data_IF_900423326660
#
_entry.id   IF_900423326660
#
_cell.length_a   1.000
_cell.length_b   1.000
_cell.length_c   1.000
_cell.angle_alpha   90.00
_cell.angle_beta   90.00
_cell.angle_gamma   90.00
#
_symmetry.space_group_name_H-M   'P 1'
#
loop_
_entity.id
_entity.type
_entity.pdbx_description
1 polymer ?
#
# COMPACT_ATOMS: atom_id res chain seq x y z
N UNK A 1 -33.14 15.59 -45.56
CA UNK A 1 -32.14 16.10 -45.19
C UNK A 1 -32.09 14.96 -44.45
N UNK A 2 -30.66 13.52 -44.72
CA UNK A 2 -30.88 12.64 -43.42
C UNK A 2 -29.66 12.69 -42.44
N UNK A 3 -30.30 12.70 -41.42
CA UNK A 3 -29.59 13.21 -39.98
C UNK A 3 -28.73 11.63 -39.74
N UNK A 4 -27.32 11.70 -40.19
CA UNK A 4 -26.44 10.52 -40.28
C UNK A 4 -26.04 10.73 -38.48
N UNK A 5 -26.75 9.18 -37.79
CA UNK A 5 -26.16 9.15 -36.18
C UNK A 5 -25.31 8.12 -36.25
N UNK A 6 -23.67 9.48 -36.01
CA UNK A 6 -22.62 8.65 -35.72
C UNK A 6 -21.98 7.91 -34.26
N UNK A 7 -22.87 6.55 -34.44
CA UNK A 7 -22.61 6.34 -33.03
C UNK A 7 -21.08 5.64 -32.63
N UNK A 8 -20.48 6.67 -32.23
CA UNK A 8 -19.45 5.80 -31.44
C UNK A 8 -18.97 4.81 -30.54
N UNK A 9 -18.84 3.75 -30.71
CA UNK A 9 -18.92 2.55 -30.18
C UNK A 9 -17.44 2.53 -29.33
N UNK A 10 -17.70 2.98 -28.19
CA UNK A 10 -16.06 3.16 -27.52
C UNK A 10 -16.16 1.74 -26.92
N UNK A 11 -14.88 1.14 -27.79
CA UNK A 11 -14.14 -0.74 -27.29
C UNK A 11 -13.66 -0.15 -26.01
N UNK A 12 -14.58 -0.53 -24.98
CA UNK A 12 -13.69 -0.50 -24.41
C UNK A 12 -12.98 -1.77 -24.39
N UNK A 13 -11.34 -1.94 -24.69
CA UNK A 13 -10.82 -2.83 -24.31
C UNK A 13 -10.25 -3.20 -22.60
N UNK A 14 -10.91 -4.26 -22.38
CA UNK A 14 -10.39 -5.15 -21.12
C UNK A 14 -9.20 -5.71 -21.41
N UNK A 15 -8.53 -5.28 -21.32
CA UNK A 15 -7.20 -5.77 -21.04
C UNK A 15 -7.38 -6.72 -20.22
N UNK A 16 -7.19 -8.32 -20.32
CA UNK A 16 -7.35 -9.04 -19.79
C UNK A 16 -5.78 -9.28 -19.00
N UNK A 17 -5.60 -8.70 -17.86
CA UNK A 17 -3.90 -8.64 -17.82
C UNK A 17 -3.38 -10.27 -17.69
N UNK A 18 -2.90 -10.56 -18.75
CA UNK A 18 -2.24 -11.67 -18.67
C UNK A 18 -0.61 -11.89 -18.12
N UNK A 19 -0.58 -13.22 -17.13
CA UNK A 19 0.30 -12.92 -16.76
C UNK A 19 1.93 -13.11 -17.67
N UNK A 20 2.99 -12.63 -17.09
CA UNK A 20 4.13 -12.03 -17.90
C UNK A 20 5.11 -12.73 -17.17
N UNK A 21 5.70 -13.65 -18.09
CA UNK A 21 6.90 -14.58 -17.42
C UNK A 21 8.13 -12.82 -18.10
N UNK A 22 8.72 -14.16 -16.80
CA UNK A 22 10.22 -12.67 -16.48
C UNK A 22 11.26 -13.67 -16.61
N UNK A 23 11.17 -14.51 -15.83
CA UNK A 23 12.30 -16.04 -16.54
C UNK A 23 11.83 -17.14 -16.18
N UNK A 24 12.36 -18.25 -17.26
CA UNK A 24 11.69 -19.63 -16.51
C UNK A 24 13.13 -20.75 -16.63
N UNK A 25 13.53 -21.55 -15.95
CA UNK A 25 14.92 -22.51 -15.91
C UNK A 25 14.92 -23.02 -14.86
N UNK A 26 16.12 -23.35 -14.55
CA UNK A 26 16.65 -24.09 -13.17
C UNK A 26 17.52 -23.49 -12.88
N UNK A 27 17.36 -22.68 -10.91
CA UNK A 27 18.93 -21.95 -10.95
C UNK A 27 18.79 -22.52 -9.08
N UNK A 28 19.93 -23.00 -8.80
CA UNK A 28 19.75 -23.46 -7.74
C UNK A 28 20.20 -22.15 -7.00
N UNK A 29 19.25 -21.37 -6.24
CA UNK A 29 19.96 -20.36 -5.01
C UNK A 29 20.68 -20.38 -3.85
N UNK A 30 21.86 -19.44 -4.14
CA UNK A 30 22.15 -19.11 -2.64
C UNK A 30 23.04 -17.69 -1.97
N UNK A 31 23.05 -17.32 -1.62
CA UNK A 31 23.92 -16.04 -1.29
C UNK A 31 24.71 -15.45 -2.21
N UNK A 32 25.67 -16.60 -2.64
CA UNK A 32 26.45 -16.29 -3.72
C UNK A 32 26.13 -16.55 -4.86
N UNK A 33 24.79 -16.86 -5.58
CA UNK A 33 24.21 -17.50 -6.76
C UNK A 33 23.20 -17.10 -6.61
N UNK A 34 22.92 -15.76 -6.65
CA UNK A 34 21.64 -14.59 -6.76
C UNK A 34 21.15 -15.10 -8.65
N UNK A 35 19.79 -15.04 -8.47
CA UNK A 35 18.83 -14.87 -9.99
C UNK A 35 18.71 -13.68 -9.94
N UNK A 36 19.23 -13.14 -11.47
CA UNK A 36 18.93 -11.42 -11.78
C UNK A 36 17.91 -11.51 -12.69
N UNK A 37 17.13 -10.69 -12.59
CA UNK A 37 15.75 -10.19 -13.48
C UNK A 37 16.05 -8.69 -13.92
N UNK A 38 16.31 -8.53 -15.28
CA UNK A 38 16.63 -7.04 -15.51
C UNK A 38 16.00 -6.23 -15.73
N UNK A 39 15.95 -5.12 -15.32
CA UNK A 39 15.02 -3.56 -15.26
C UNK A 39 13.68 -4.27 -16.42
N UNK A 40 14.31 -4.19 -17.91
CA UNK A 40 13.81 -4.01 -19.35
C UNK A 40 13.02 -5.35 -18.86
N UNK A 41 12.56 -6.26 -18.01
CA UNK A 41 11.55 -6.86 -17.75
C UNK A 41 10.57 -6.75 -17.01
N UNK A 42 10.73 -5.14 -16.23
CA UNK A 42 9.99 -5.03 -16.01
C UNK A 42 8.75 -3.58 -16.66
N UNK A 43 9.13 -3.69 -17.69
CA UNK A 43 8.47 -1.93 -18.42
C UNK A 43 7.46 -1.71 -17.94
N UNK A 44 6.60 -2.81 -18.76
CA UNK A 44 5.14 -3.14 -18.48
C UNK A 44 4.39 -3.25 -16.98
N UNK A 45 5.23 -3.50 -16.24
CA UNK A 45 4.20 -3.97 -14.79
C UNK A 45 4.04 -2.75 -14.28
N UNK A 46 2.76 -2.97 -13.20
CA UNK A 46 1.64 -2.12 -12.58
C UNK A 46 1.58 -2.05 -11.41
N UNK A 47 1.58 -1.44 -10.25
CA UNK A 47 1.13 -1.25 -9.10
C UNK A 47 -0.32 -2.06 -9.14
N UNK A 48 -0.23 -2.95 -8.34
CA UNK A 48 -1.27 -3.74 -7.22
C UNK A 48 -0.58 -5.17 -8.12
N UNK A 49 -0.32 -5.21 -9.32
CA UNK A 49 0.03 -6.87 -9.60
C UNK A 49 0.95 -7.10 -8.92
N UNK A 50 1.03 -8.87 -8.74
CA UNK A 50 2.02 -9.73 -8.20
C UNK A 50 2.99 -10.29 -8.99
N UNK A 51 4.30 -10.22 -7.60
CA UNK A 51 5.54 -10.96 -8.70
C UNK A 51 5.14 -12.49 -8.02
N UNK A 52 5.43 -13.35 -8.77
CA UNK A 52 5.66 -14.73 -8.33
C UNK A 52 6.91 -15.29 -8.46
N UNK A 53 7.57 -16.04 -7.40
CA UNK A 53 9.05 -16.91 -8.06
C UNK A 53 8.69 -18.52 -7.14
N UNK A 54 8.21 -19.49 -8.44
CA UNK A 54 7.83 -20.52 -8.23
C UNK A 54 9.36 -20.98 -7.95
N UNK A 55 9.40 -22.19 -7.24
CA UNK A 55 10.43 -22.77 -6.62
C UNK A 55 10.03 -24.36 -6.61
N UNK A 56 11.08 -25.53 -6.20
CA UNK A 56 11.10 -26.58 -5.64
C UNK A 56 12.27 -26.83 -4.55
N UNK A 57 12.64 -28.16 -4.29
CA UNK A 57 13.49 -28.06 -3.41
C UNK A 57 13.47 -27.22 -1.94
N UNK A 58 12.55 -26.91 -1.33
CA UNK A 58 12.84 -25.68 -0.63
C UNK A 58 13.30 -26.77 1.17
N UNK A 59 14.45 -26.10 1.68
CA UNK A 59 14.22 -26.83 2.94
C UNK A 59 14.58 -26.31 4.12
N UNK A 60 13.99 -25.19 4.31
CA UNK A 60 13.73 -24.58 5.72
C UNK A 60 14.40 -23.01 6.00
N UNK A 61 14.80 -23.07 4.92
CA UNK A 61 16.31 -21.82 4.63
C UNK A 61 14.80 -20.34 4.54
N UNK A 62 16.07 -19.41 3.83
CA UNK A 62 15.17 -18.05 3.70
C UNK A 62 15.39 -17.47 1.74
N UNK A 63 14.06 -17.00 1.48
CA UNK A 63 14.39 -16.26 0.25
C UNK A 63 13.88 -14.72 0.48
N UNK A 64 15.03 -13.61 -0.18
CA UNK A 64 14.91 -12.37 -0.32
C UNK A 64 14.45 -12.13 -1.46
N UNK A 65 14.02 -10.64 -1.48
CA UNK A 65 14.06 -10.17 -3.07
C UNK A 65 14.85 -8.96 -2.61
N UNK A 66 15.73 -8.66 -3.29
CA UNK A 66 17.10 -7.39 -3.65
C UNK A 66 16.73 -6.81 -4.97
N UNK A 67 17.11 -5.24 -4.77
CA UNK A 67 17.34 -4.61 -5.99
C UNK A 67 18.63 -3.31 -5.53
N UNK A 68 19.14 -3.03 -6.18
CA UNK A 68 20.03 -2.14 -6.26
C UNK A 68 21.13 -2.37 -5.05
N UNK A 69 21.05 -3.48 -4.44
CA UNK A 69 22.27 -3.69 -3.17
C UNK A 69 21.59 -3.35 -1.98
N UNK A 70 20.24 -3.50 -1.78
CA UNK A 70 18.97 -4.05 -0.59
C UNK A 70 18.06 -4.49 -0.86
N UNK A 71 17.52 -4.87 0.14
CA UNK A 71 16.15 -5.59 -0.25
C UNK A 71 15.21 -4.53 -1.11
N UNK A 72 14.12 -5.27 -1.66
CA UNK A 72 13.40 -4.67 -2.54
C UNK A 72 12.17 -3.70 -2.07
N UNK A 73 11.91 -2.83 -1.95
CA UNK A 73 10.78 -1.93 -1.32
C UNK A 73 9.24 -2.65 -1.44
N UNK A 74 8.66 -2.66 -0.43
CA UNK A 74 7.42 -3.22 -0.16
C UNK A 74 7.12 -4.81 0.09
N UNK A 75 8.83 -5.26 0.24
CA UNK A 75 8.90 -6.95 0.86
C UNK A 75 8.82 -7.18 2.60
N UNK A 76 8.42 -8.35 2.76
CA UNK A 76 8.97 -8.75 4.24
C UNK A 76 11.09 -8.87 4.41
N UNK A 77 11.69 -8.47 5.43
CA UNK A 77 12.57 -9.01 5.61
C UNK A 77 12.81 -10.25 5.92
N UNK A 78 13.64 -11.24 5.52
CA UNK A 78 13.48 -12.48 6.20
C UNK A 78 12.26 -13.73 5.45
N UNK A 79 12.04 -13.89 4.30
CA UNK A 79 10.84 -14.89 4.30
C UNK A 79 11.10 -16.07 4.25
N UNK A 80 10.89 -16.98 5.68
CA UNK A 80 11.00 -18.35 5.86
C UNK A 80 10.58 -19.64 4.72
N UNK A 81 11.17 -20.22 4.27
CA UNK A 81 10.75 -21.43 2.74
C UNK A 81 9.89 -22.37 4.15
N UNK A 82 8.84 -22.81 4.00
CA UNK A 82 8.13 -24.27 4.79
C UNK A 82 8.97 -25.67 3.05
N UNK A 83 9.31 -26.48 3.88
CA UNK A 83 9.26 -27.82 2.98
C UNK A 83 8.26 -28.17 1.62
N UNK A 84 6.95 -28.31 2.29
CA UNK A 84 5.87 -27.71 1.39
C UNK A 84 5.28 -27.07 0.38
N UNK A 85 6.16 -26.01 0.38
CA UNK A 85 5.98 -24.78 0.00
C UNK A 85 6.64 -24.33 -1.81
N UNK A 86 6.34 -24.41 -2.37
CA UNK A 86 6.17 -23.95 -3.71
C UNK A 86 6.51 -22.62 -4.66
N UNK A 87 6.07 -21.64 -3.79
CA UNK A 87 6.23 -20.36 -5.14
C UNK A 87 6.08 -19.40 -3.46
N UNK A 88 6.48 -18.48 -3.62
CA UNK A 88 6.33 -16.93 -2.94
C UNK A 88 5.48 -16.02 -3.97
N UNK A 89 4.89 -15.03 -3.26
CA UNK A 89 4.02 -13.81 -4.15
C UNK A 89 5.04 -12.41 -3.27
N UNK A 90 4.53 -11.64 -4.00
CA UNK A 90 4.84 -10.43 -3.99
C UNK A 90 3.56 -9.60 -3.91
N UNK A 91 3.49 -8.43 -3.63
CA UNK A 91 2.34 -7.49 -4.96
C UNK A 91 3.41 -6.10 -4.94
N UNK A 92 3.01 -5.58 -6.09
CA UNK A 92 4.13 -4.33 -6.47
C UNK A 92 3.57 -3.13 -6.05
N UNK A 93 3.98 -2.45 -4.81
CA UNK A 93 3.60 -1.67 -4.72
C UNK A 93 4.52 -0.29 -5.35
N UNK A 94 4.21 1.41 -5.02
CA UNK A 94 4.79 2.47 -6.12
C UNK A 94 6.25 2.49 -5.59
N UNK A 95 6.64 2.62 -4.65
CA UNK A 95 8.37 2.01 -4.48
C UNK A 95 8.90 0.79 -4.89
N UNK A 96 8.37 -0.35 -4.95
CA UNK A 96 8.48 -1.51 -5.74
C UNK A 96 9.11 -1.21 -7.11
N UNK A 97 7.82 -0.93 -7.79
CA UNK A 97 7.67 -0.19 -9.19
C UNK A 97 8.74 0.56 -9.46
N UNK A 98 8.97 1.23 -8.87
CA UNK A 98 10.05 2.36 -9.34
C UNK A 98 11.15 1.67 -9.47
N UNK A 99 11.95 0.93 -8.10
CA UNK A 99 13.03 0.67 -8.27
C UNK A 99 12.71 -0.59 -9.40
N UNK A 100 12.06 -1.48 -9.55
CA UNK A 100 12.24 -2.55 -10.52
C UNK A 100 12.23 -2.12 -12.11
N UNK A 101 11.77 -1.01 -11.95
CA UNK A 101 11.73 -0.55 -13.85
C UNK A 101 13.24 0.53 -13.28
N UNK A 102 13.71 0.78 -12.92
CA UNK A 102 15.49 1.08 -12.44
C UNK A 102 16.38 0.29 -12.69
N UNK A 103 16.41 -0.63 -11.83
CA UNK A 103 17.35 -1.50 -11.33
C UNK A 103 17.21 -2.94 -11.90
N UNK A 104 16.09 -3.66 -11.92
CA UNK A 104 15.36 -4.48 -11.75
C UNK A 104 15.36 -5.22 -10.21
N UNK A 105 15.47 -6.84 -10.94
CA UNK A 105 15.43 -7.94 -9.17
C UNK A 105 16.35 -8.85 -8.97
N UNK A 106 16.90 -8.91 -7.54
CA UNK A 106 17.51 -10.27 -7.25
C UNK A 106 16.87 -10.74 -6.70
N UNK A 107 16.96 -11.64 -6.51
CA UNK A 107 16.65 -13.09 -5.88
C UNK A 107 17.91 -13.81 -5.08
N UNK A 108 17.61 -13.62 -4.01
CA UNK A 108 18.96 -14.29 -2.99
C UNK A 108 18.15 -15.44 -2.28
N UNK A 109 18.91 -16.19 -1.41
CA UNK A 109 18.53 -16.61 -0.14
C UNK A 109 19.57 -17.80 -0.11
N UNK A 110 18.70 -19.01 0.08
CA UNK A 110 19.42 -20.20 0.19
C UNK A 110 18.31 -20.96 0.40
N UNK A 111 18.33 -22.51 -0.26
CA UNK A 111 18.03 -23.94 0.38
C UNK A 111 16.94 -24.16 -0.95
N UNK A 112 16.77 -23.53 -2.23
CA UNK A 112 15.59 -24.14 -2.84
C UNK A 112 16.26 -23.94 -4.12
N UNK A 113 15.59 -23.56 -5.19
CA UNK A 113 16.16 -24.05 -6.54
C UNK A 113 14.86 -23.16 -7.62
N UNK A 114 15.02 -21.98 -7.80
CA UNK A 114 14.06 -21.04 -8.57
C UNK A 114 13.79 -22.00 -10.07
N UNK A 115 12.74 -22.00 -10.42
CA UNK A 115 11.96 -22.59 -11.35
C UNK A 115 11.14 -21.65 -12.43
N UNK A 116 10.54 -20.75 -11.84
CA UNK A 116 9.89 -19.46 -12.73
C UNK A 116 10.10 -18.33 -12.44
N UNK A 117 10.09 -17.33 -12.67
CA UNK A 117 9.71 -15.97 -12.20
C UNK A 117 8.64 -15.39 -12.96
N UNK A 118 7.23 -14.90 -12.64
CA UNK A 118 6.29 -13.88 -13.50
C UNK A 118 5.67 -12.96 -12.50
N UNK A 119 5.08 -11.67 -13.33
CA UNK A 119 4.44 -10.70 -12.59
C UNK A 119 2.46 -10.93 -13.44
N UNK A 120 1.57 -10.88 -13.19
CA UNK A 120 0.79 -10.54 -13.08
C UNK A 120 -0.84 -9.73 -12.45
N UNK A 121 -1.89 -10.89 -12.35
CA UNK A 121 -3.16 -10.13 -11.16
C UNK A 121 -2.72 -9.96 -10.45
N UNK A 122 -3.21 -9.05 -9.27
CA UNK A 122 -2.90 -8.35 -7.73
C UNK A 122 -3.76 -8.28 -6.89
N UNK A 123 -3.64 -7.46 -6.36
CA UNK A 123 -4.55 -6.73 -5.42
C UNK A 123 -5.13 -5.35 -6.32
N UNK A 124 -6.97 -5.14 -6.37
CA UNK A 124 -7.20 -4.03 -7.18
C UNK A 124 -6.87 -2.32 -6.08
N UNK A 125 -6.16 -2.61 -4.83
CA UNK A 125 -6.28 -1.72 -3.67
C UNK A 125 -5.45 -1.37 -3.27
N UNK A 126 -4.29 -1.01 -3.83
CA UNK A 126 -2.56 -0.88 -3.93
C UNK A 126 -2.37 0.78 -4.62
N UNK A 127 -2.60 2.14 -3.67
CA UNK A 127 -2.79 2.89 -3.82
C UNK A 127 -1.15 4.01 -3.53
N UNK A 128 -1.18 5.29 -4.14
CA UNK A 128 0.02 5.98 -4.30
C UNK A 128 0.84 5.89 -2.55
N UNK A 129 0.08 5.83 -1.72
CA UNK A 129 0.90 5.67 0.00
C UNK A 129 0.42 4.58 0.18
N UNK A 130 0.76 3.30 -0.40
CA UNK A 130 1.03 1.82 0.15
C UNK A 130 2.49 1.54 0.11
N UNK A 131 3.10 1.56 1.11
CA UNK A 131 4.28 0.90 1.43
C UNK A 131 4.33 -0.96 1.41
N UNK A 132 3.85 -1.34 1.75
CA UNK A 132 3.40 -2.43 2.07
C UNK A 132 2.30 -2.90 2.23
N UNK A 133 2.28 -4.20 1.26
CA UNK A 133 0.67 -4.99 1.21
C UNK A 133 1.17 -6.31 1.13
N UNK A 134 -0.03 -7.43 0.98
CA UNK A 134 0.66 -8.97 1.07
C UNK A 134 -0.90 -9.61 2.45
N UNK A 135 -0.09 -10.58 2.80
CA UNK A 135 -0.98 -11.49 3.81
C UNK A 135 0.04 -12.00 4.66
N UNK A 136 -0.32 -11.37 5.96
CA UNK A 136 0.79 -11.89 6.81
C UNK A 136 -0.21 -12.59 8.20
N UNK A 137 0.23 -13.50 8.65
CA UNK A 137 -0.99 -14.24 9.63
C UNK A 137 -0.12 -13.71 10.32
N UNK A 138 -1.42 -13.17 11.44
CA UNK A 138 -0.79 -12.79 12.94
C UNK A 138 -1.10 -13.19 13.86
N UNK A 139 -0.47 -14.02 15.01
CA UNK A 139 -0.90 -14.69 15.90
C UNK A 139 0.06 -14.38 17.07
N UNK A 140 0.05 -14.65 18.26
CA UNK A 140 0.44 -14.73 19.21
C UNK A 140 1.73 -13.99 19.31
N UNK A 141 2.22 -12.75 19.54
CA UNK A 141 3.60 -12.52 19.51
C UNK A 141 4.60 -12.18 17.72
N UNK A 142 3.62 -12.83 16.74
CA UNK A 142 4.18 -12.85 15.60
C UNK A 142 4.96 -11.52 14.71
N UNK A 143 5.46 -11.39 14.24
CA UNK A 143 6.35 -10.03 13.91
C UNK A 143 6.31 -9.59 12.01
N UNK A 144 5.59 -8.57 11.54
CA UNK A 144 6.21 -8.80 10.48
C UNK A 144 7.13 -7.66 10.14
N UNK A 145 8.14 -8.12 9.64
CA UNK A 145 9.26 -6.93 9.24
C UNK A 145 9.16 -6.62 7.90
N UNK A 146 8.90 -5.13 7.76
CA UNK A 146 9.29 -4.55 6.35
C UNK A 146 10.54 -3.92 6.00
N UNK A 147 11.08 -4.21 4.87
CA UNK A 147 12.16 -3.41 4.70
C UNK A 147 12.43 -1.92 4.93
N UNK A 148 13.40 -1.58 5.29
CA UNK A 148 13.42 -0.10 5.54
C UNK A 148 13.17 0.36 3.69
N UNK A 149 13.83 0.00 3.01
CA UNK A 149 13.78 0.56 1.50
C UNK A 149 12.29 0.51 1.11
N UNK A 150 11.14 0.52 1.68
CA UNK A 150 9.77 0.66 1.54
C UNK A 150 9.29 1.97 1.58
N UNK A 151 10.21 2.62 2.17
CA UNK A 151 10.34 4.21 3.19
C UNK A 151 11.39 5.62 2.42
N UNK A 152 12.32 4.63 1.56
CA UNK A 152 13.16 5.42 1.10
C UNK A 152 12.53 6.60 -0.07
N UNK A 153 13.04 8.30 0.12
CA UNK A 153 12.22 8.86 -0.80
C UNK A 153 11.26 9.62 0.21
N UNK A 154 10.71 8.61 1.05
CA UNK A 154 9.52 9.33 1.82
C UNK A 154 9.81 10.79 2.53
N UNK A 155 8.96 11.55 2.12
CA UNK A 155 9.10 13.17 2.60
C UNK A 155 8.06 12.87 3.98
N UNK A 156 8.88 12.55 5.22
CA UNK A 156 7.48 12.35 6.26
C UNK A 156 6.63 13.43 6.68
N UNK A 157 7.64 14.66 6.06
CA UNK A 157 6.88 15.87 6.67
C UNK A 157 5.44 16.51 5.68
N UNK A 158 4.75 15.33 5.19
CA UNK A 158 3.63 15.20 4.27
C UNK A 158 2.66 14.37 4.74
N UNK A 159 3.13 13.56 5.81
CA UNK A 159 2.21 12.20 6.53
C UNK A 159 1.90 12.93 7.71
N UNK A 160 0.71 12.28 8.00
CA UNK A 160 0.16 12.46 9.70
C UNK A 160 -0.02 11.30 10.55
N UNK A 161 0.21 10.15 9.99
CA UNK A 161 -0.39 8.63 10.05
C UNK A 161 -0.01 8.03 9.59
N UNK A 162 0.47 6.67 9.79
CA UNK A 162 0.54 5.18 9.10
C UNK A 162 -0.86 4.56 9.57
N UNK A 163 -1.59 3.90 8.39
CA UNK A 163 -2.70 3.19 8.81
C UNK A 163 -2.15 1.31 8.75
N UNK A 164 -2.55 1.14 9.34
CA UNK A 164 -2.19 -0.68 9.30
C UNK A 164 -3.93 -1.29 9.39
N UNK A 165 -3.77 -2.31 8.06
CA UNK A 165 -5.20 -2.99 7.97
C UNK A 165 -5.03 -4.25 8.05
N UNK A 166 -6.19 -5.45 7.65
CA UNK A 166 -6.49 -6.03 8.19
C UNK A 166 -7.96 -6.86 7.01
N UNK A 167 -8.22 -7.92 7.19
CA UNK A 167 -8.95 -8.29 6.29
C UNK A 167 -10.13 -8.61 7.35
N UNK A 168 -10.54 -8.65 8.16
CA UNK A 168 -11.06 -8.87 9.32
C UNK A 168 -11.42 -7.76 10.11
N UNK A 169 -12.96 -7.24 10.05
CA UNK A 169 -13.50 -6.08 11.25
C UNK A 169 -13.32 -6.44 12.81
N UNK A 170 -12.33 -6.22 13.80
CA UNK A 170 -11.77 -7.15 14.83
C UNK A 170 -11.47 -5.67 15.81
N UNK A 171 -11.40 -5.42 16.81
CA UNK A 171 -11.22 -4.95 17.43
C UNK A 171 -10.63 -5.14 19.07
N UNK A 172 -10.30 -6.32 18.87
CA UNK A 172 -9.64 -7.35 20.21
C UNK A 172 -8.41 -7.84 19.79
N UNK A 173 -7.28 -7.27 18.68
CA UNK A 173 -6.55 -7.24 19.12
C UNK A 173 -5.28 -5.62 18.67
N UNK A 174 -4.01 -6.00 19.61
CA UNK A 174 -3.36 -5.42 19.73
C UNK A 174 -1.81 -5.09 19.40
N UNK A 175 -1.23 -4.19 18.37
CA UNK A 175 -0.12 -4.12 17.97
C UNK A 175 0.73 -2.86 18.55
N UNK A 176 2.02 -3.39 18.67
CA UNK A 176 3.22 -2.84 18.74
C UNK A 176 3.56 -2.37 17.56
N UNK A 177 4.17 -0.88 17.21
CA UNK A 177 5.19 -0.33 15.97
C UNK A 177 6.32 -0.31 16.19
N UNK A 178 7.60 -1.02 16.04
CA UNK A 178 8.91 -0.71 16.53
C UNK A 178 10.07 -0.45 15.17
N UNK A 179 10.67 0.07 15.60
CA UNK A 179 11.91 0.39 14.33
C UNK A 179 12.95 -0.60 14.64
N UNK A 180 13.43 -1.26 16.19
CA UNK A 180 14.54 -2.02 17.08
C UNK A 180 14.05 -2.86 17.76
N UNK A 181 14.85 -3.86 18.16
CA UNK A 181 13.94 -4.79 19.40
C UNK A 181 14.85 -3.58 20.31
N UNK A 182 13.96 -3.73 21.53
CA UNK A 182 14.44 -3.41 22.84
C UNK A 182 13.81 -2.30 23.12
N UNK A 183 14.53 -1.70 23.93
CA UNK A 183 14.22 0.13 24.74
C UNK A 183 14.58 0.84 23.74
N UNK A 184 13.34 1.92 23.84
CA UNK A 184 13.27 2.51 22.97
C UNK A 184 13.05 2.55 21.44
N UNK A 185 12.85 1.55 20.80
CA UNK A 185 12.40 0.96 19.28
C UNK A 185 10.97 1.06 19.29
N UNK A 186 10.38 1.11 19.94
CA UNK A 186 9.08 1.16 20.14
C UNK A 186 8.54 2.23 19.75
N UNK A 187 7.40 2.39 18.67
CA UNK A 187 6.89 3.94 18.31
C UNK A 187 5.59 4.31 18.70
N UNK A 188 5.52 5.33 19.97
CA UNK A 188 4.34 5.56 20.20
C UNK A 188 3.74 5.09 21.61
N UNK A 189 2.90 4.88 21.98
CA UNK A 189 2.08 3.86 23.12
C UNK A 189 1.66 2.53 22.29
N UNK A 190 1.19 1.21 22.83
CA UNK A 190 0.74 0.57 22.41
C UNK A 190 -0.38 0.44 21.53
N UNK A 191 -0.55 0.50 20.42
CA UNK A 191 -2.11 0.76 19.15
C UNK A 191 -3.20 -0.37 19.97
N UNK A 192 -4.24 -0.01 20.28
CA UNK A 192 -5.36 -0.90 19.96
C UNK A 192 -5.83 -0.84 18.60
N UNK A 193 -6.23 -1.78 18.05
CA UNK A 193 -6.79 -1.94 16.89
C UNK A 193 -8.55 -1.65 16.60
N UNK A 194 -8.80 -0.27 16.94
CA UNK A 194 -10.27 -0.36 16.73
C UNK A 194 -11.09 -0.36 15.03
N UNK A 195 -11.35 -1.15 15.23
CA UNK A 195 -11.92 -1.45 13.44
C UNK A 195 -13.12 -1.03 13.52
N UNK A 196 -13.07 0.63 13.33
CA UNK A 196 -14.26 1.39 12.80
C UNK A 196 -14.22 1.20 11.15
N UNK A 197 -12.80 0.65 10.39
CA UNK A 197 -13.15 1.01 9.21
C UNK A 197 -11.99 0.23 8.66
N UNK A 198 -11.71 -0.99 9.50
CA UNK A 198 -10.57 -2.12 8.86
C UNK A 198 -9.13 -1.83 9.17
N UNK A 199 -9.27 -0.79 10.06
CA UNK A 199 -7.62 -0.56 9.79
C UNK A 199 -7.38 -0.32 11.40
N UNK A 200 -6.18 0.07 12.12
CA UNK A 200 -5.40 0.79 13.19
C UNK A 200 -4.60 1.82 12.65
N UNK A 201 -4.52 3.41 13.40
CA UNK A 201 -4.09 4.81 12.86
C UNK A 201 -3.23 5.15 14.56
N UNK A 202 -1.39 4.98 13.64
CA UNK A 202 -0.56 5.35 14.39
C UNK A 202 -0.18 7.07 13.79
N UNK A 203 -0.67 7.99 14.83
CA UNK A 203 -0.13 9.47 14.62
C UNK A 203 1.03 9.09 14.85
N UNK A 204 1.98 10.22 13.51
CA UNK A 204 3.10 10.68 13.38
C UNK A 204 3.16 11.90 14.53
N UNK A 205 2.88 12.56 15.04
CA UNK A 205 2.85 13.56 15.59
C UNK A 205 3.85 13.54 16.74
N UNK A 206 4.79 14.26 16.85
CA UNK A 206 6.06 14.42 17.47
C UNK A 206 7.09 12.92 17.42
N UNK A 207 6.58 12.66 16.61
CA UNK A 207 7.42 11.50 16.43
C UNK A 207 8.70 11.56 14.59
N UNK A 208 9.29 11.57 14.79
CA UNK A 208 10.86 11.95 13.72
C UNK A 208 11.24 10.45 13.34
N UNK A 209 10.51 10.01 12.48
CA UNK A 209 10.50 9.01 11.49
C UNK A 209 11.66 8.88 10.57
N UNK A 210 12.18 9.72 10.33
CA UNK A 210 13.55 9.78 9.64
C UNK A 210 14.72 9.60 10.33
N UNK A 211 14.71 9.96 11.44
CA UNK A 211 15.78 9.48 12.58
C UNK A 211 15.35 7.87 13.70
N UNK A 212 14.07 7.78 13.37
CA UNK A 212 13.93 6.57 14.14
C UNK A 212 13.85 5.65 12.85
N UNK A 213 13.61 5.54 11.49
CA UNK A 213 13.63 4.37 10.46
C UNK A 213 15.41 4.60 10.41
N UNK A 214 16.71 4.74 11.42
CA UNK A 214 17.81 4.60 11.24
C UNK A 214 18.30 3.25 11.38
N UNK A 215 17.31 2.23 11.58
CA UNK A 215 17.81 1.03 10.92
C UNK A 215 17.28 0.15 10.31
N UNK A 216 17.45 -1.44 9.88
CA UNK A 216 17.01 -1.52 9.11
C UNK A 216 15.51 -2.01 8.32
N UNK A 217 14.43 -1.57 9.30
CA UNK A 217 13.15 -2.57 8.99
C UNK A 217 12.06 -1.78 9.78
N UNK A 218 10.85 -1.29 9.57
CA UNK A 218 9.73 -1.25 10.66
C UNK A 218 9.19 -2.88 11.14
N UNK A 219 8.92 -2.90 12.05
CA UNK A 219 8.11 -4.13 12.69
C UNK A 219 7.22 -3.43 13.49
N UNK A 220 5.78 -4.71 12.86
CA UNK A 220 4.90 -4.46 13.20
C UNK A 220 4.12 -6.04 14.26
N UNK A 221 4.58 -5.96 15.42
CA UNK A 221 4.33 -6.85 16.48
C UNK A 221 2.97 -6.89 16.75
N UNK A 222 2.56 -8.33 16.97
CA UNK A 222 0.63 -8.55 17.78
C UNK A 222 1.48 -8.86 18.89
N UNK A 223 0.94 -7.90 20.09
CA UNK A 223 1.34 -8.17 21.25
C UNK A 223 -0.35 -8.35 21.98
N UNK A 224 -0.56 -9.99 21.72
CA UNK A 224 -1.90 -10.32 22.75
C UNK A 224 -1.98 -11.65 22.62
N UNK A 225 -1.39 -11.83 23.86
CA UNK A 225 -1.04 -13.36 24.59
C UNK A 225 -2.42 -13.90 24.14
N UNK A 226 -3.38 -15.06 23.73
CA UNK A 226 -4.40 -15.66 23.75
C UNK A 226 -5.04 -15.22 22.32
N UNK A 227 -4.73 -13.86 21.61
CA UNK A 227 -6.08 -13.38 20.78
C UNK A 227 -5.94 -14.26 19.67
N UNK A 228 -7.34 -13.65 18.92
CA UNK A 228 -7.48 -15.13 17.66
C UNK A 228 -6.54 -14.06 16.43
N UNK A 229 -5.91 -15.05 15.51
CA UNK A 229 -5.40 -14.80 14.47
C UNK A 229 -6.50 -14.28 13.72
N UNK A 230 -5.16 -13.62 12.74
CA UNK A 230 -6.10 -12.28 11.70
C UNK A 230 -4.91 -12.45 10.98
N UNK A 231 -5.20 -12.12 9.48
CA UNK A 231 -4.55 -11.54 7.98
C UNK A 231 -4.13 -10.41 8.00
N UNK A 232 -2.82 -9.77 8.23
CA UNK A 232 -2.65 -8.40 8.26
C UNK A 232 -2.32 -8.05 6.84
N UNK A 233 -2.96 -6.82 5.97
CA UNK A 233 -2.99 -6.76 4.53
C UNK A 233 -2.16 -5.73 3.77
N UNK A 234 -2.11 -4.57 5.00
CA UNK A 234 -1.42 -3.49 4.05
C UNK A 234 -1.09 -2.55 5.07
N UNK A 235 0.07 -1.53 4.81
CA UNK A 235 0.74 -0.43 5.61
C UNK A 235 0.60 0.23 4.61
N UNK A 236 -0.14 1.64 5.00
CA UNK A 236 -0.51 2.90 4.16
C UNK A 236 -0.26 4.23 4.94
N UNK A 237 0.57 4.90 4.44
CA UNK A 237 1.04 6.28 4.93
C UNK A 237 -0.03 7.24 4.92
N UNK A 238 -0.83 8.00 5.57
CA UNK A 238 -2.03 8.70 5.32
C UNK A 238 -1.42 10.49 4.85
N UNK A 239 -1.19 10.82 4.28
CA UNK A 239 -1.04 12.34 4.00
C UNK A 239 -1.54 13.26 4.71
N UNK A 240 -0.85 14.63 5.13
CA UNK A 240 -1.52 15.49 5.99
C UNK A 240 -2.46 16.44 4.48
N UNK A 241 -3.98 16.68 5.49
CA UNK A 241 -4.39 17.35 4.57
C UNK A 241 -3.97 19.02 3.81
N UNK A 242 -3.39 18.25 2.64
CA UNK A 242 -3.32 20.41 2.15
C UNK A 242 -4.58 21.54 2.60
N UNK A 243 -4.07 21.77 3.45
CA UNK A 243 -5.14 23.17 3.33
C UNK A 243 -4.97 23.67 2.35
N UNK A 244 -6.02 23.71 1.47
CA UNK A 244 -5.91 24.32 -0.31
C UNK A 244 -6.71 25.64 -0.30
N UNK A 245 -7.13 26.14 1.30
CA UNK A 245 -7.49 27.56 1.53
C UNK A 245 -9.15 27.32 1.06
N UNK A 246 -9.95 26.29 0.63
CA UNK A 246 -10.98 25.95 0.13
C UNK A 246 -11.52 25.69 1.77
N UNK A 247 -11.72 26.67 2.91
CA UNK A 247 -12.55 25.94 3.99
C UNK A 247 -13.80 25.55 3.19
N UNK A 248 -13.94 24.07 3.90
CA UNK A 248 -15.09 23.00 3.97
C UNK A 248 -16.64 24.21 4.55
N UNK A 249 -17.30 24.73 3.82
CA UNK A 249 -18.25 26.00 4.33
C UNK A 249 -19.39 25.03 5.07
N UNK A 250 -19.43 23.54 5.36
CA UNK A 250 -19.80 22.94 5.32
C UNK A 250 -20.15 22.63 7.38
N UNK A 251 -18.92 23.69 8.01
CA UNK A 251 -19.06 23.69 9.35
C UNK A 251 -19.53 24.91 9.82
N UNK A 252 -20.39 25.47 10.05
CA UNK A 252 -21.08 26.34 10.79
C UNK A 252 -22.31 27.20 9.95
N UNK A 253 -23.51 26.58 9.98
CA UNK A 253 -24.29 26.95 9.53
C UNK A 253 -25.57 26.87 10.97
N UNK A 254 -25.31 27.71 11.88
CA UNK A 254 -26.28 28.07 12.78
C UNK A 254 -26.53 29.67 12.51
N UNK A 255 -27.06 29.87 11.19
CA UNK A 255 -27.88 31.09 10.95
C UNK A 255 -29.02 30.70 9.86
N UNK A 256 -29.95 31.07 10.62
CA UNK A 256 -31.51 30.85 9.59
C UNK A 256 -32.07 31.80 8.88
N UNK A 257 -30.83 32.21 8.11
CA UNK A 257 -31.71 33.14 6.79
C UNK A 257 -30.61 31.90 5.42
N UNK A 258 -30.70 31.83 4.43
CA UNK A 258 -30.24 31.01 3.13
C UNK A 258 -29.44 32.23 2.68
N UNK A 259 -28.32 31.43 2.08
CA UNK A 259 -27.50 32.64 1.38
C UNK A 259 -27.73 32.31 0.25
N UNK A 260 -28.33 32.94 -0.42
CA UNK A 260 -28.37 32.84 -2.35
C UNK A 260 -27.20 33.69 -2.84
N UNK A 261 -26.69 32.55 -4.07
CA UNK A 261 -25.64 32.94 -4.57
C UNK A 261 -25.82 32.65 -6.50
N UNK A 262 -25.78 33.65 -7.24
CA UNK A 262 -25.54 32.89 -8.95
C UNK A 262 -24.45 32.40 -8.99
N UNK A 263 -24.14 32.06 -10.02
CA UNK A 263 -23.08 31.15 -10.80
C UNK A 263 -21.98 31.87 -10.31
N UNK A 264 -21.87 33.29 -10.96
CA UNK A 264 -20.97 34.30 -10.58
C UNK A 264 -20.70 34.40 -9.30
N UNK A 265 -21.23 33.60 -8.39
CA UNK A 265 -20.67 33.77 -7.09
C UNK A 265 -21.35 35.18 -6.13
N UNK A 266 -22.04 35.65 -6.99
CA UNK A 266 -22.49 36.94 -6.22
C UNK A 266 -23.85 36.58 -5.35
N UNK A 267 -23.42 37.33 -3.90
CA UNK A 267 -24.85 37.09 -3.36
C UNK A 267 -26.50 37.74 -3.86
N UNK A 268 -27.58 36.93 -3.65
CA UNK A 268 -29.12 37.07 -4.52
C UNK A 268 -29.84 37.38 -3.35
N UNK A 269 -30.48 38.32 -3.00
CA UNK A 269 -31.41 38.69 -2.14
C UNK A 269 -32.91 38.05 -2.19
N UNK A 270 -33.70 38.37 -3.84
CA UNK A 270 -34.63 37.85 -4.24
C UNK A 270 -34.27 37.03 -5.66
N UNK A 271 -33.88 35.54 -5.84
CA UNK A 271 -33.66 34.57 -6.61
C UNK A 271 -34.66 35.03 -7.78
N UNK A 272 -34.40 35.31 -9.20
CA UNK A 272 -35.60 35.16 -10.32
C UNK A 272 -35.36 34.16 -10.82
N UNK A 273 -36.21 33.40 -11.67
CA UNK A 273 -35.70 32.34 -12.69
C UNK A 273 -34.27 32.03 -12.97
N UNK A 274 -33.87 31.03 -12.80
CA UNK A 274 -32.62 30.11 -12.85
C UNK A 274 -31.93 29.59 -11.97
N UNK A 275 -30.91 29.26 -12.06
CA UNK A 275 -29.92 28.50 -11.14
C UNK A 275 -29.31 29.38 -10.45
N UNK A 276 -29.13 28.61 -9.05
CA UNK A 276 -28.51 29.54 -7.91
C UNK A 276 -27.63 28.21 -7.14
N UNK A 277 -26.88 28.88 -6.35
CA UNK A 277 -26.32 27.96 -5.41
C UNK A 277 -26.90 28.32 -3.63
N UNK A 278 -27.40 27.64 -3.48
CA UNK A 278 -28.36 27.75 -2.12
C UNK A 278 -27.70 26.60 -0.70
N UNK A 279 -26.77 27.50 0.21
CA UNK A 279 -26.50 26.55 1.13
C UNK A 279 -25.42 25.86 0.66
N UNK A 280 -24.81 26.07 -0.46
CA UNK A 280 -23.61 24.88 -0.82
C UNK A 280 -24.31 24.33 -2.31
N UNK A 281 -25.38 24.48 -2.35
CA UNK A 281 -26.19 23.33 -3.49
C UNK A 281 -26.82 24.04 -4.55
N UNK A 282 -26.52 23.74 -5.72
CA UNK A 282 -27.01 23.82 -7.02
C UNK A 282 -28.46 23.83 -6.88
N UNK A 283 -29.51 25.02 -7.25
CA UNK A 283 -30.58 24.62 -7.65
C UNK A 283 -31.09 25.77 -8.29
N UNK A 284 -32.33 24.93 -8.71
CA UNK A 284 -33.18 25.92 -10.14
C UNK A 284 -34.56 26.24 -9.17
N UNK A 285 -35.25 27.73 -9.30
CA UNK A 285 -35.84 28.19 -9.12
C UNK A 285 -36.59 28.48 -10.52
N UNK A 286 -38.20 28.38 -10.81
CA UNK A 286 -38.91 28.50 -11.45
C UNK A 286 -39.54 29.59 -11.67
#
# INVERSE_FOLDING_TARGET
MKKVFLLLCLLATTTIATATDLWEGTHAVDWSNTLTIEAAKFADAQVGQKIVVEFKDATGEVIELHSNGGMLPGTRYAHFLYADQHEMEVFITPGMLACLKEHGMEICGKGFTATKVWYGDGKDNVDGNTVWTGYFWMDEWSTLEVAKTSFDGINWSDYKAIRFYSEANRTDYVINVLTKWGDGGKLGDQTTMTMTNEYAELSLEGIDMAARLDTDRLMVQCNKEGGNPFNFTAIVLVKKEVDTGVRDLTARHTSTASKNFNLAGQRVVNPGKGFYIVDGRKCFFK
#
